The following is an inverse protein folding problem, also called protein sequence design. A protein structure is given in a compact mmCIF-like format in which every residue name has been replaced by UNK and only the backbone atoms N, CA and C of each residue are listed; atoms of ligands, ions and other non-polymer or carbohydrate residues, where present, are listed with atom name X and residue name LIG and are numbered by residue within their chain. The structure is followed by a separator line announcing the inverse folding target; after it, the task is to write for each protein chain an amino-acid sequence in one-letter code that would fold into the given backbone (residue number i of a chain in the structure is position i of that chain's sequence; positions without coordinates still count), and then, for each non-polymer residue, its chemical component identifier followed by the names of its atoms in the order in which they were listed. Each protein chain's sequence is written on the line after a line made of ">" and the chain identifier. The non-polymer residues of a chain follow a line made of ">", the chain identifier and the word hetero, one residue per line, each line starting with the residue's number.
data_IF_809804951387
#
_entry.id   IF_809804951387
#
_cell.length_a   1.000
_cell.length_b   1.000
_cell.length_c   1.000
_cell.angle_alpha   90.00
_cell.angle_beta   90.00
_cell.angle_gamma   90.00
#
_symmetry.space_group_name_H-M   'P 1'
#
loop_
_entity.id
_entity.type
_entity.pdbx_description
1 polymer ?
#
# COMPACT_ATOMS: atom_id res chain seq x y z
N UNK A 1 8.13 6.01 -25.17
CA UNK A 1 6.96 5.16 -24.83
C UNK A 1 6.05 6.58 -23.86
N UNK A 2 4.71 6.64 -24.77
CA UNK A 2 3.29 7.10 -24.62
C UNK A 2 2.24 6.32 -23.92
N UNK A 3 2.18 6.85 -22.37
CA UNK A 3 1.07 6.02 -21.57
C UNK A 3 -0.28 6.88 -21.05
N UNK A 4 -1.62 5.79 -21.79
CA UNK A 4 -2.83 6.72 -21.29
C UNK A 4 -3.21 5.83 -20.15
N UNK A 5 -2.93 6.44 -18.73
CA UNK A 5 -3.36 6.44 -17.45
C UNK A 5 -5.05 6.29 -17.20
N UNK A 6 -5.85 5.27 -17.17
CA UNK A 6 -7.16 5.14 -16.90
C UNK A 6 -7.51 5.48 -15.59
N UNK A 7 -7.58 6.28 -14.99
CA UNK A 7 -8.36 6.77 -13.26
C UNK A 7 -9.65 6.87 -12.89
N UNK A 8 -9.85 6.81 -11.57
CA UNK A 8 -10.90 7.34 -11.21
C UNK A 8 -10.73 8.34 -10.16
N UNK A 9 -11.75 9.27 -9.55
CA UNK A 9 -11.48 10.28 -8.91
C UNK A 9 -10.68 10.17 -7.10
N UNK A 10 -11.58 8.45 -7.00
CA UNK A 10 -10.99 8.00 -5.77
C UNK A 10 -9.45 8.26 -5.39
N UNK A 11 -8.89 8.38 -3.97
CA UNK A 11 -7.66 8.46 -4.19
C UNK A 11 -7.17 6.63 -3.97
N UNK A 12 -6.11 6.35 -4.70
CA UNK A 12 -5.60 4.80 -4.97
C UNK A 12 -3.71 4.74 -4.45
N UNK A 13 -3.77 4.21 -3.33
CA UNK A 13 -2.29 4.07 -2.20
C UNK A 13 -1.48 3.00 -3.49
N UNK A 14 -1.72 2.68 -4.48
CA UNK A 14 -0.74 1.91 -5.48
C UNK A 14 -0.63 2.51 -6.81
N UNK A 15 -1.67 2.83 -7.43
CA UNK A 15 -1.23 3.37 -8.68
C UNK A 15 -1.31 5.07 -8.46
N UNK A 16 -1.81 5.98 -7.52
CA UNK A 16 -1.00 7.29 -7.74
C UNK A 16 0.00 7.48 -7.26
N UNK A 17 1.03 7.21 -6.37
CA UNK A 17 2.31 7.21 -6.44
C UNK A 17 2.57 6.31 -7.72
N UNK A 18 2.36 4.88 -8.26
CA UNK A 18 3.04 5.05 -9.33
C UNK A 18 2.70 5.63 -10.57
N UNK A 19 2.04 6.76 -10.87
CA UNK A 19 1.21 8.09 -11.72
C UNK A 19 2.75 8.32 -11.84
N UNK A 20 2.81 9.31 -10.27
CA UNK A 20 3.89 9.93 -10.44
C UNK A 20 5.20 9.21 -10.20
N UNK A 21 5.65 8.18 -10.11
CA UNK A 21 6.99 7.98 -10.72
C UNK A 21 6.86 7.42 -12.74
N UNK A 22 5.68 7.15 -13.15
CA UNK A 22 5.99 6.91 -14.64
C UNK A 22 6.13 8.64 -15.21
N UNK A 23 5.39 9.49 -14.58
CA UNK A 23 5.80 10.89 -15.63
C UNK A 23 7.21 11.59 -14.99
N UNK A 24 7.74 11.20 -13.26
CA UNK A 24 9.36 11.88 -13.34
C UNK A 24 10.45 11.00 -14.34
N UNK A 25 9.69 9.53 -14.49
CA UNK A 25 10.61 9.09 -15.98
C UNK A 25 10.59 9.12 -17.47
N UNK A 26 9.36 9.46 -17.54
CA UNK A 26 9.11 9.40 -18.78
C UNK A 26 8.72 10.89 -19.27
N UNK A 27 8.47 11.82 -18.19
CA UNK A 27 8.44 12.68 -18.84
C UNK A 27 6.40 13.20 -18.71
N UNK A 28 5.89 14.54 -18.60
CA UNK A 28 4.52 14.54 -18.25
C UNK A 28 3.50 14.77 -19.57
N UNK A 29 4.28 14.80 -20.92
CA UNK A 29 3.67 14.53 -21.86
C UNK A 29 3.53 13.09 -22.40
N UNK A 30 4.37 12.58 -21.41
CA UNK A 30 4.08 10.54 -22.06
C UNK A 30 3.44 9.98 -21.22
N UNK A 31 2.78 10.46 -20.03
CA UNK A 31 2.01 9.63 -19.28
C UNK A 31 0.32 10.71 -18.79
N UNK A 32 -0.55 10.55 -19.71
CA UNK A 32 -1.88 11.21 -19.64
C UNK A 32 -2.40 10.38 -19.07
N UNK A 33 -3.22 11.11 -17.85
CA UNK A 33 -4.38 10.44 -17.03
C UNK A 33 -5.58 10.84 -17.28
N UNK A 34 -6.53 9.97 -17.45
CA UNK A 34 -7.94 9.71 -18.17
C UNK A 34 -8.95 9.24 -17.32
N UNK A 35 -9.86 9.85 -16.50
CA UNK A 35 -10.04 11.69 -17.00
C UNK A 35 -9.28 12.39 -15.90
N UNK A 36 -8.90 13.45 -16.40
CA UNK A 36 -8.02 14.24 -15.54
C UNK A 36 -8.10 13.81 -14.41
N UNK A 37 -7.44 13.13 -13.06
CA UNK A 37 -7.54 13.24 -11.94
C UNK A 37 -7.35 14.76 -10.90
N UNK A 38 -8.50 15.17 -10.08
CA UNK A 38 -8.27 16.35 -9.30
C UNK A 38 -6.84 16.07 -7.98
N UNK A 39 -6.92 15.10 -7.92
CA UNK A 39 -5.57 15.19 -6.58
C UNK A 39 -3.83 15.27 -7.14
N UNK A 40 -4.00 14.49 -8.67
CA UNK A 40 -2.76 14.86 -9.16
C UNK A 40 -2.41 17.07 -9.68
N UNK A 41 -3.40 17.14 -9.84
CA UNK A 41 -3.43 18.60 -10.60
C UNK A 41 -3.91 19.64 -10.01
N UNK A 42 -4.37 19.48 -8.86
CA UNK A 42 -5.75 20.97 -8.01
C UNK A 42 -4.88 20.58 -6.52
N UNK A 43 -4.68 21.90 -6.28
CA UNK A 43 -3.68 22.25 -5.00
C UNK A 43 -4.98 21.90 -3.89
N UNK A 44 -6.01 22.14 -4.19
CA UNK A 44 -7.46 22.19 -3.40
C UNK A 44 -7.77 20.58 -3.15
N UNK A 45 -7.33 19.86 -3.85
CA UNK A 45 -7.54 18.56 -3.57
C UNK A 45 -6.55 17.65 -2.92
N UNK A 46 -5.34 18.31 -3.24
CA UNK A 46 -3.95 17.86 -2.63
C UNK A 46 -3.65 16.85 -1.69
N UNK A 47 -3.68 15.72 -1.49
CA UNK A 47 -3.61 14.64 -0.75
C UNK A 47 -1.66 14.36 -0.17
N UNK A 48 -2.16 14.18 1.04
CA UNK A 48 -0.35 14.87 1.72
C UNK A 48 0.57 14.05 1.32
N UNK A 49 0.69 12.64 0.51
CA UNK A 49 1.80 12.05 -0.05
C UNK A 49 1.91 12.22 -1.77
N UNK A 50 1.82 12.91 -2.10
CA UNK A 50 1.22 13.30 -3.98
C UNK A 50 2.00 14.63 -3.87
N UNK A 51 3.00 15.02 -4.65
CA UNK A 51 3.56 16.06 -5.68
C UNK A 51 2.35 16.15 -6.40
N UNK A 52 1.96 17.92 -6.79
CA UNK A 52 0.92 18.08 -7.88
C UNK A 52 2.06 18.10 -9.04
N UNK A 53 1.30 17.45 -10.02
CA UNK A 53 1.52 17.52 -11.65
C UNK A 53 0.98 18.44 -12.44
N UNK A 54 1.66 19.01 -13.44
CA UNK A 54 0.85 20.04 -14.18
C UNK A 54 -0.55 19.64 -14.94
N UNK A 55 -1.58 20.04 -15.49
CA UNK A 55 -2.38 19.42 -15.97
C UNK A 55 -2.51 20.00 -17.55
N UNK A 56 -2.11 18.78 -18.09
CA UNK A 56 -2.21 18.68 -19.86
C UNK A 56 -3.25 19.43 -20.62
N UNK A 57 -4.41 19.89 -19.64
CA UNK A 57 -5.68 20.02 -20.20
C UNK A 57 -6.27 19.59 -21.71
N UNK A 58 -5.88 18.02 -21.47
CA UNK A 58 -6.72 17.21 -22.61
C UNK A 58 -8.00 17.14 -22.17
N UNK A 59 -8.80 17.40 -23.63
CA UNK A 59 -9.94 17.10 -23.61
C UNK A 59 -10.60 15.91 -24.41
N UNK A 60 -11.61 15.27 -23.88
CA UNK A 60 -12.03 13.87 -24.19
C UNK A 60 -12.07 13.52 -25.62
N UNK A 61 -12.12 14.59 -26.43
CA UNK A 61 -12.19 14.57 -27.81
C UNK A 61 -10.93 14.60 -28.28
N UNK A 62 -9.82 15.01 -27.29
CA UNK A 62 -8.18 14.82 -27.78
C UNK A 62 -8.02 13.59 -27.30
N UNK A 63 -8.23 12.91 -26.17
CA UNK A 63 -8.07 11.82 -26.10
C UNK A 63 -8.27 10.53 -27.03
N UNK A 64 -9.48 10.57 -27.68
CA UNK A 64 -9.92 10.08 -28.98
C UNK A 64 -9.03 9.98 -30.24
N UNK A 65 -9.15 11.07 -30.44
CA UNK A 65 -8.23 11.72 -31.89
C UNK A 65 -6.71 11.23 -31.45
N UNK A 66 -6.07 11.31 -30.26
CA UNK A 66 -4.77 10.26 -30.34
C UNK A 66 -4.61 9.09 -30.35
N UNK A 67 -5.56 8.12 -29.66
CA UNK A 67 -6.25 6.99 -29.29
C UNK A 67 -6.02 6.52 -31.36
N UNK A 68 -7.07 7.08 -31.89
CA UNK A 68 -7.52 7.08 -33.49
C UNK A 68 -5.97 7.20 -34.03
N UNK A 69 -5.50 8.30 -33.98
CA UNK A 69 -3.84 8.40 -34.08
C UNK A 69 -2.31 7.11 -34.26
N UNK A 70 -2.92 6.65 -32.60
CA UNK A 70 -2.08 5.60 -32.45
C UNK A 70 -1.04 6.15 -31.48
N UNK A 71 -0.89 7.48 -30.71
CA UNK A 71 -0.31 8.30 -30.43
C UNK A 71 0.09 7.56 -28.99
N UNK A 72 -0.67 6.39 -28.41
CA UNK A 72 0.07 5.79 -27.46
C UNK A 72 0.46 4.35 -27.49
N UNK A 73 1.30 4.02 -26.95
CA UNK A 73 1.84 2.60 -26.97
C UNK A 73 1.00 1.37 -25.83
N UNK A 74 0.71 2.32 -24.78
CA UNK A 74 -0.04 1.47 -23.82
C UNK A 74 -1.26 1.83 -23.66
N UNK A 75 -1.87 1.32 -23.11
CA UNK A 75 -3.26 1.96 -21.98
C UNK A 75 -3.18 0.99 -20.24
N UNK A 76 -2.76 1.65 -19.49
CA UNK A 76 -3.08 1.14 -18.22
C UNK A 76 -4.37 1.68 -17.40
N UNK A 77 -5.17 0.86 -17.32
CA UNK A 77 -6.21 1.06 -16.22
C UNK A 77 -5.61 0.80 -14.58
N UNK A 78 -5.41 1.75 -14.31
CA UNK A 78 -5.09 2.10 -13.15
C UNK A 78 -5.88 1.43 -11.28
N UNK A 79 -6.75 1.11 -11.97
CA UNK A 79 -7.83 0.65 -10.74
C UNK A 79 -8.84 -0.28 -11.07
N UNK A 80 -9.13 -1.14 -10.09
CA UNK A 80 -9.99 -2.27 -9.95
C UNK A 80 -11.76 -2.16 -10.14
N UNK A 81 -11.85 -0.65 -9.64
CA UNK A 81 -13.16 0.14 -8.95
C UNK A 81 -13.52 0.56 -10.61
N UNK A 82 -15.04 0.46 -10.43
CA UNK A 82 -16.07 0.61 -11.11
C UNK A 82 -16.15 1.91 -11.96
N UNK A 83 -15.73 2.81 -11.76
CA UNK A 83 -15.83 4.07 -12.58
C UNK A 83 -14.30 4.13 -13.50
N UNK A 84 -13.06 3.60 -12.97
CA UNK A 84 -12.12 3.61 -14.12
C UNK A 84 -12.45 2.11 -15.12
N UNK A 85 -13.16 1.49 -14.44
CA UNK A 85 -13.35 0.33 -15.28
C UNK A 85 -14.57 0.29 -16.19
N UNK A 86 -15.29 1.66 -16.15
CA UNK A 86 -16.26 1.98 -16.86
C UNK A 86 -15.64 3.19 -17.91
N UNK A 87 -14.66 3.64 -17.37
CA UNK A 87 -13.79 4.65 -18.45
C UNK A 87 -12.87 3.85 -19.12
N UNK A 88 -12.66 2.73 -19.22
CA UNK A 88 -12.24 1.91 -20.12
C UNK A 88 -12.50 0.96 -21.20
N UNK A 89 -13.91 0.82 -20.41
CA UNK A 89 -14.96 0.58 -21.29
C UNK A 89 -15.44 1.26 -22.65
N UNK A 90 -16.08 2.66 -21.98
CA UNK A 90 -16.16 3.53 -22.83
C UNK A 90 -14.77 3.82 -24.05
N UNK A 91 -14.01 3.62 -23.82
CA UNK A 91 -12.78 3.87 -24.27
C UNK A 91 -12.77 2.84 -25.50
N UNK A 92 -12.80 1.35 -25.24
CA UNK A 92 -12.63 0.42 -25.77
C UNK A 92 -13.60 0.02 -27.11
N UNK A 93 -14.87 0.51 -26.52
CA UNK A 93 -16.06 0.50 -27.48
C UNK A 93 -15.98 2.05 -28.45
N UNK A 94 -15.29 2.62 -28.54
CA UNK A 94 -15.47 3.72 -29.19
C UNK A 94 -14.32 4.27 -29.96
N UNK A 95 -13.04 3.34 -29.99
CA UNK A 95 -11.55 3.07 -30.51
C UNK A 95 -10.91 1.72 -30.19
N UNK A 96 -10.24 1.29 -31.72
CA UNK A 96 -9.21 -0.14 -30.75
C UNK A 96 -7.80 0.67 -29.78
N UNK A 97 -7.85 0.02 -28.86
CA UNK A 97 -7.03 0.48 -27.61
C UNK A 97 -5.43 -0.98 -28.25
N UNK A 98 -4.23 0.71 -27.74
CA UNK A 98 -2.78 -0.47 -27.51
C UNK A 98 -3.19 -1.04 -26.31
N UNK A 99 -2.08 -2.39 -26.40
CA UNK A 99 -1.94 -3.60 -25.26
C UNK A 99 -2.58 -2.77 -23.98
N UNK A 100 -3.16 -3.57 -22.97
CA UNK A 100 -3.51 -3.49 -22.08
C UNK A 100 -3.05 -3.87 -20.65
N UNK A 101 -2.87 -3.30 -19.97
CA UNK A 101 -2.34 -3.28 -18.43
C UNK A 101 -3.58 -2.43 -17.35
N UNK A 102 -3.03 -4.06 -16.51
CA UNK A 102 -4.48 -3.65 -15.09
C UNK A 102 -3.66 -3.84 -14.24
N UNK A 103 -3.96 -2.48 -13.02
CA UNK A 103 -3.30 -2.57 -11.69
C UNK A 103 -4.84 -2.80 -10.50
N UNK A 104 -4.80 -4.22 -10.42
CA UNK A 104 -5.55 -4.52 -9.21
C UNK A 104 -4.95 -4.18 -7.83
N UNK A 105 -5.35 -2.72 -7.09
CA UNK A 105 -5.28 -2.46 -6.09
C UNK A 105 -5.92 -2.86 -4.95
N UNK A 106 -6.75 -3.89 -4.73
CA UNK A 106 -7.59 -4.40 -3.83
C UNK A 106 -6.68 -4.97 -2.80
N UNK A 107 -7.46 -5.11 -1.52
CA UNK A 107 -7.29 -5.36 -0.44
C UNK A 107 -7.26 -7.10 -0.34
N UNK A 108 -7.57 -8.08 -0.95
CA UNK A 108 -7.97 -9.25 -1.46
C UNK A 108 -6.77 -9.90 -2.37
N UNK A 109 -6.51 -10.87 -2.31
CA UNK A 109 -5.87 -11.98 -3.47
C UNK A 109 -6.23 -12.49 -4.38
N UNK A 110 -7.93 -12.29 -4.69
CA UNK A 110 -8.15 -13.25 -5.88
C UNK A 110 -7.91 -12.06 -7.26
N UNK A 111 -7.87 -12.91 -8.40
CA UNK A 111 -7.35 -12.75 -9.77
C UNK A 111 -9.08 -12.30 -10.41
N UNK A 112 -9.23 -10.88 -10.95
CA UNK A 112 -10.46 -10.73 -11.52
C UNK A 112 -10.39 -11.49 -13.21
N UNK A 113 -10.61 -12.62 -12.99
CA UNK A 113 -10.46 -13.30 -14.52
C UNK A 113 -11.79 -12.44 -15.30
N UNK A 114 -12.57 -11.82 -14.61
CA UNK A 114 -14.07 -11.20 -15.62
C UNK A 114 -13.52 -9.56 -16.09
N UNK A 115 -12.56 -9.26 -15.63
CA UNK A 115 -12.04 -7.99 -15.99
C UNK A 115 -10.89 -8.70 -17.27
N UNK A 116 -9.68 -9.51 -17.02
CA UNK A 116 -9.36 -9.91 -17.65
C UNK A 116 -9.70 -10.31 -19.05
N UNK A 117 -10.75 -11.24 -18.88
CA UNK A 117 -11.82 -11.76 -20.68
C UNK A 117 -12.10 -10.61 -21.33
N UNK A 118 -12.92 -9.40 -20.14
CA UNK A 118 -13.57 -8.27 -20.75
C UNK A 118 -12.21 -7.54 -22.06
N UNK A 119 -11.49 -7.34 -20.91
CA UNK A 119 -10.46 -6.48 -21.86
C UNK A 119 -9.32 -6.68 -22.27
N UNK A 120 -9.49 -8.40 -22.45
CA UNK A 120 -8.10 -9.05 -23.48
C UNK A 120 -6.26 -8.28 -22.70
N UNK A 121 -6.43 -8.20 -21.35
CA UNK A 121 -5.38 -7.64 -20.23
C UNK A 121 -3.83 -8.48 -20.99
N UNK A 122 -3.25 -7.64 -21.47
CA UNK A 122 -1.59 -8.07 -21.76
C UNK A 122 -0.66 -8.19 -20.87
N UNK A 123 -0.77 -7.03 -19.77
CA UNK A 123 -0.49 -7.34 -18.14
C UNK A 123 -1.34 -7.29 -16.87
N UNK A 124 -1.02 -8.12 -15.93
CA UNK A 124 -2.00 -7.66 -15.20
C UNK A 124 -0.98 -7.36 -13.57
N UNK A 125 -1.10 -6.73 -12.88
CA UNK A 125 -0.34 -6.35 -11.51
C UNK A 125 -1.70 -6.57 -10.19
N UNK A 126 -0.45 -6.90 -9.38
CA UNK A 126 -1.55 -7.61 -8.43
C UNK A 126 -0.80 -7.37 -7.19
N UNK A 127 -1.67 -6.55 -6.36
CA UNK A 127 -0.72 -5.94 -5.04
C UNK A 127 -1.06 -7.10 -3.89
N UNK A 128 -2.35 -7.70 -3.48
CA UNK A 128 -1.99 -8.74 -2.78
C UNK A 128 -1.95 -10.21 -3.60
N UNK A 129 -0.85 -9.90 -4.02
CA UNK A 129 0.07 -11.49 -4.77
C UNK A 129 0.60 -12.83 -3.90
N UNK A 130 -0.12 -13.79 -3.64
CA UNK A 130 0.37 -14.83 -2.92
C UNK A 130 -0.16 -16.30 -3.86
N UNK A 131 0.72 -15.94 -4.92
CA UNK A 131 0.91 -17.04 -6.05
C UNK A 131 2.11 -17.92 -6.39
N UNK A 132 2.89 -17.57 -5.40
CA UNK A 132 4.33 -18.25 -5.54
C UNK A 132 4.50 -18.84 -3.97
N UNK A 133 3.78 -20.19 -3.78
CA UNK A 133 3.72 -21.03 -2.81
C UNK A 133 5.70 -21.90 -3.04
N UNK A 134 6.22 -21.81 -2.05
CA UNK A 134 7.52 -22.49 -2.04
C UNK A 134 7.08 -23.92 -1.33
N UNK A 135 6.07 -24.28 -1.07
CA UNK A 135 5.32 -25.60 -0.76
C UNK A 135 4.97 -26.61 -1.81
N UNK A 136 5.07 -27.54 -1.91
CA UNK A 136 4.86 -28.79 -2.70
C UNK A 136 3.58 -28.24 -3.22
N UNK A 137 2.37 -28.93 -2.60
CA UNK A 137 0.84 -28.57 -2.14
C UNK A 137 0.77 -26.63 -2.84
N UNK A 138 1.44 -26.17 -2.40
CA UNK A 138 0.96 -24.64 -3.04
C UNK A 138 1.19 -24.35 -4.55
N UNK A 139 2.34 -25.20 -5.02
CA UNK A 139 2.66 -25.24 -6.05
C UNK A 139 1.55 -25.55 -7.16
N UNK A 140 1.19 -27.00 -6.80
CA UNK A 140 0.42 -27.85 -7.41
C UNK A 140 -1.24 -27.16 -7.21
N UNK A 141 -1.74 -26.56 -6.00
CA UNK A 141 -2.86 -25.41 -5.85
C UNK A 141 -2.59 -23.83 -7.04
N UNK A 142 -1.55 -23.65 -7.22
CA UNK A 142 -1.39 -22.69 -8.25
C UNK A 142 -1.17 -22.95 -9.57
N UNK A 143 -0.91 -24.43 -9.65
CA UNK A 143 -0.91 -24.44 -11.34
C UNK A 143 -2.24 -24.84 -11.33
N UNK A 144 -3.05 -25.41 -10.94
CA UNK A 144 -4.26 -26.45 -10.57
C UNK A 144 -5.71 -24.90 -11.13
N UNK A 145 -5.19 -23.75 -10.39
CA UNK A 145 -6.09 -22.38 -10.24
C UNK A 145 -5.58 -22.27 -11.88
N UNK A 146 -4.51 -21.80 -12.47
CA UNK A 146 -3.85 -21.26 -13.93
C UNK A 146 -4.30 -22.09 -14.86
N UNK A 147 -4.05 -23.58 -14.27
CA UNK A 147 -5.15 -24.59 -15.53
C UNK A 147 -6.48 -24.08 -15.75
N UNK A 148 -7.13 -23.91 -14.36
CA UNK A 148 -8.46 -23.72 -14.68
C UNK A 148 -9.14 -22.49 -14.87
N UNK A 149 -8.24 -20.98 -15.26
CA UNK A 149 -9.18 -19.97 -15.20
C UNK A 149 -8.10 -19.30 -16.19
N UNK A 150 -7.34 -19.54 -16.77
CA UNK A 150 -6.30 -18.99 -18.04
C UNK A 150 -5.11 -19.21 -18.09
N UNK A 151 -4.29 -19.70 -18.34
CA UNK A 151 -2.39 -20.31 -18.59
C UNK A 151 -2.17 -19.05 -18.28
N UNK A 152 -2.51 -18.30 -19.42
CA UNK A 152 -1.60 -17.03 -20.22
C UNK A 152 -2.16 -16.30 -19.35
N UNK A 153 -3.02 -15.58 -18.73
CA UNK A 153 -3.37 -14.17 -17.83
C UNK A 153 -2.26 -14.84 -16.37
N UNK A 154 -2.19 -15.93 -15.88
CA UNK A 154 -1.65 -16.53 -14.62
C UNK A 154 -0.02 -16.33 -15.35
N UNK A 155 0.65 -16.80 -16.31
CA UNK A 155 2.15 -16.26 -16.37
C UNK A 155 2.62 -14.83 -16.83
N UNK A 156 1.40 -13.32 -16.86
CA UNK A 156 1.23 -12.68 -17.13
C UNK A 156 0.92 -11.47 -15.80
N UNK A 157 0.81 -12.30 -15.04
CA UNK A 157 0.07 -11.35 -13.57
C UNK A 157 1.76 -11.34 -12.18
N UNK A 158 1.40 -10.31 -11.74
CA UNK A 158 3.01 -9.60 -11.67
C UNK A 158 2.79 -9.28 -10.10
N UNK A 159 3.44 -9.45 -8.92
CA UNK A 159 3.14 -8.20 -8.02
C UNK A 159 3.61 -6.81 -7.98
N UNK A 160 2.48 -6.55 -7.22
CA UNK A 160 2.52 -4.87 -7.44
C UNK A 160 1.90 -4.41 -5.69
N UNK A 161 3.44 -3.95 -4.99
CA UNK A 161 2.85 -3.36 -3.88
C UNK A 161 2.88 -2.07 -4.01
N UNK A 162 3.03 -1.17 -2.79
CA UNK A 162 2.45 -0.10 -2.51
C UNK A 162 3.93 0.21 -2.16
N UNK A 163 4.46 2.26 -3.36
CA UNK A 163 5.41 3.04 -3.10
C UNK A 163 5.50 3.89 -2.25
N UNK A 164 6.46 4.09 -1.85
CA UNK A 164 6.48 5.84 -1.07
C UNK A 164 6.89 7.12 -2.37
N UNK A 165 6.26 8.05 -2.57
CA UNK A 165 7.13 9.27 -3.13
C UNK A 165 7.76 9.88 -1.73
N UNK A 166 9.28 9.78 -1.80
CA UNK A 166 10.56 10.40 -0.81
C UNK A 166 10.13 11.53 -0.40
N UNK A 167 10.42 12.61 -1.55
CA UNK A 167 9.84 14.23 -0.93
C UNK A 167 8.49 14.60 -0.66
N UNK A 168 7.35 13.22 -0.53
CA UNK A 168 6.14 13.85 0.23
C UNK A 168 6.28 13.36 1.24
N UNK A 169 7.09 12.43 2.07
CA UNK A 169 7.32 11.98 3.54
C UNK A 169 8.18 13.16 4.06
N UNK A 170 7.37 13.53 5.14
CA UNK A 170 8.13 15.00 6.05
C UNK A 170 9.40 13.68 6.57
N UNK A 171 10.09 14.77 6.75
CA UNK A 171 11.76 13.96 7.38
C UNK A 171 11.54 14.74 8.69
N UNK A 172 11.78 14.28 9.94
CA UNK A 172 12.50 15.37 11.06
C UNK A 172 13.46 14.77 11.77
N UNK A 173 14.27 14.57 10.84
CA UNK A 173 15.83 13.81 11.77
C UNK A 173 16.50 14.50 13.10
N UNK A 174 16.11 15.41 13.59
CA UNK A 174 16.08 15.90 14.62
C UNK A 174 15.58 15.70 16.05
N UNK A 175 14.41 15.03 15.59
CA UNK A 175 13.13 14.45 16.63
C UNK A 175 14.64 13.75 17.95
N UNK A 176 13.76 13.82 18.82
CA UNK A 176 14.28 12.90 20.40
C UNK A 176 13.25 12.04 20.31
N UNK A 177 13.80 10.67 20.30
CA UNK A 177 13.09 9.09 19.89
C UNK A 177 12.65 8.86 22.27
N UNK A 178 11.58 9.49 22.09
CA UNK A 178 10.97 9.81 23.62
C UNK A 178 9.78 9.08 23.51
N UNK A 179 9.36 8.18 22.73
CA UNK A 179 8.17 7.07 22.82
C UNK A 179 9.14 5.94 21.83
N UNK A 180 8.72 4.78 23.36
CA UNK A 180 9.13 3.32 22.79
C UNK A 180 8.70 2.90 21.95
N UNK A 181 7.46 2.83 21.78
CA UNK A 181 6.69 2.16 20.81
C UNK A 181 5.30 2.68 19.84
N UNK A 182 5.24 2.70 19.03
CA UNK A 182 3.95 2.96 18.20
C UNK A 182 3.12 2.30 17.30
N UNK A 183 1.75 2.36 17.52
CA UNK A 183 0.78 2.10 16.47
C UNK A 183 -0.34 2.70 16.13
N UNK A 184 -0.50 3.18 15.22
CA UNK A 184 -1.65 4.33 14.61
C UNK A 184 -2.26 3.44 13.53
N UNK A 185 -3.83 3.12 13.43
CA UNK A 185 -4.58 2.41 12.86
C UNK A 185 -6.20 2.85 12.62
N UNK A 186 -6.54 2.17 11.35
CA UNK A 186 -7.67 2.02 11.61
C UNK A 186 -8.36 0.77 11.70
N UNK A 187 -9.57 0.70 12.68
CA UNK A 187 -10.64 -0.51 12.96
C UNK A 187 -10.50 -1.28 11.56
N UNK A 188 -9.51 -1.99 10.50
CA UNK A 188 -9.95 -2.66 9.72
C UNK A 188 -9.82 -3.88 9.36
N UNK A 189 -8.59 -4.72 10.83
CA UNK A 189 -8.47 -6.04 10.55
C UNK A 189 -8.50 -6.17 12.33
N UNK A 190 -9.23 -7.21 12.66
CA UNK A 190 -9.05 -8.12 14.35
C UNK A 190 -7.52 -7.60 14.85
N UNK A 191 -6.51 -8.17 13.80
CA UNK A 191 -5.24 -8.42 14.96
C UNK A 191 -4.94 -7.03 15.21
N UNK A 192 -5.52 -6.09 14.61
CA UNK A 192 -4.72 -4.59 14.71
C UNK A 192 -5.37 -4.08 16.61
N UNK A 193 -6.34 -4.44 16.48
CA UNK A 193 -7.05 -4.46 18.11
C UNK A 193 -6.44 -5.51 18.83
N UNK A 194 -6.13 -6.41 18.45
CA UNK A 194 -5.04 -7.24 19.13
C UNK A 194 -3.61 -6.97 19.65
N UNK A 195 -2.74 -6.67 18.68
CA UNK A 195 -1.33 -5.92 19.07
C UNK A 195 -1.68 -4.83 19.60
N UNK A 196 -3.11 -3.92 19.98
CA UNK A 196 -3.26 -2.75 20.62
C UNK A 196 -3.26 -3.41 22.42
N UNK A 197 -4.30 -4.24 22.28
CA UNK A 197 -3.95 -5.30 23.32
C UNK A 197 -2.82 -5.47 24.36
N UNK A 198 -2.01 -5.53 23.49
CA UNK A 198 -0.50 -6.42 24.11
C UNK A 198 -0.01 -5.23 23.98
N UNK A 199 0.49 -4.19 23.48
CA UNK A 199 1.16 -3.14 23.46
C UNK A 199 0.59 -2.41 24.83
N UNK A 200 -0.61 -2.24 25.15
CA UNK A 200 -1.08 -1.10 26.26
C UNK A 200 -0.03 -1.44 27.80
N UNK A 201 -0.34 -2.95 27.87
CA UNK A 201 0.36 -3.31 29.00
C UNK A 201 1.69 -2.86 29.56
N UNK A 202 3.01 -2.57 28.26
CA UNK A 202 3.55 -2.18 28.39
C UNK A 202 4.15 -0.67 29.13
N UNK A 203 2.49 0.21 28.96
CA UNK A 203 2.89 1.19 29.64
C UNK A 203 3.00 1.25 30.76
N UNK A 204 2.39 -0.07 31.72
CA UNK A 204 2.64 -0.08 33.63
C UNK A 204 4.22 -0.65 33.34
N UNK A 205 4.97 -1.38 32.65
CA UNK A 205 5.88 -1.46 32.48
C UNK A 205 7.63 -0.32 32.45
N UNK A 206 6.72 1.04 32.45
CA UNK A 206 7.43 1.81 31.92
C UNK A 206 7.38 2.22 30.72
N UNK A 207 7.24 1.72 30.15
CA UNK A 207 7.51 2.38 28.53
C UNK A 207 6.46 3.36 27.98
N UNK A 208 7.34 3.78 27.31
CA UNK A 208 6.11 5.19 26.34
C UNK A 208 5.55 4.48 25.37
N UNK A 209 4.29 4.33 25.73
CA UNK A 209 3.15 3.78 24.57
C UNK A 209 2.57 4.63 23.72
N UNK A 210 2.60 5.01 22.09
CA UNK A 210 1.90 5.65 21.53
C UNK A 210 0.91 5.70 20.61
N UNK A 211 -0.11 5.93 20.26
CA UNK A 211 -0.93 5.40 19.30
C UNK A 211 -2.42 5.26 19.42
N UNK A 212 -2.86 4.56 18.97
CA UNK A 212 -4.59 3.95 19.00
C UNK A 212 -5.10 3.32 17.80
N UNK A 213 -6.31 2.87 18.26
CA UNK A 213 -7.23 2.59 16.76
C UNK A 213 -8.23 3.40 16.59
N UNK A 214 -8.48 4.45 15.35
CA UNK A 214 -9.40 5.05 14.81
C UNK A 214 -10.70 4.59 14.09
N UNK A 215 -11.33 4.88 14.72
CA UNK A 215 -12.71 4.96 14.42
C UNK A 215 -13.05 5.71 13.33
N UNK A 216 -13.90 5.53 11.92
CA UNK A 216 -14.47 6.55 11.07
C UNK A 216 -15.90 6.29 11.33
N UNK A 217 -16.86 7.42 11.63
CA UNK A 217 -17.91 7.84 12.13
C UNK A 217 -19.26 7.08 10.99
N UNK A 218 -18.85 6.95 9.86
CA UNK A 218 -19.95 6.70 8.85
C UNK A 218 -19.42 5.64 7.65
N UNK A 219 -18.98 4.29 8.95
CA UNK A 219 -18.57 3.27 7.82
C UNK A 219 -19.70 2.46 8.79
N UNK A 220 -20.74 1.57 7.72
CA UNK A 220 -21.84 0.96 8.29
C UNK A 220 -21.31 -0.97 8.35
N UNK A 221 -19.95 -1.03 7.65
CA UNK A 221 -19.22 -1.98 8.22
C UNK A 221 -18.58 -2.00 9.27
N UNK A 222 -17.95 -1.07 9.63
CA UNK A 222 -17.66 -0.40 11.06
C UNK A 222 -18.38 -0.74 11.83
N UNK A 223 -19.82 -0.33 11.81
CA UNK A 223 -20.43 -0.34 13.29
C UNK A 223 -20.66 -2.04 13.92
N UNK A 224 -20.45 -3.17 12.79
CA UNK A 224 -20.34 -4.88 12.78
C UNK A 224 -18.93 -4.75 13.42
N UNK A 225 -18.21 -4.25 13.34
CA UNK A 225 -16.65 -4.71 13.22
C UNK A 225 -16.17 -4.10 14.64
N UNK A 226 -17.09 -3.11 15.08
CA UNK A 226 -16.36 -1.85 16.39
C UNK A 226 -16.89 -2.56 17.62
N UNK A 227 -18.45 -2.94 17.18
CA UNK A 227 -18.89 -4.26 17.88
C UNK A 227 -18.31 -5.58 18.36
N UNK A 228 -18.06 -6.22 17.38
CA UNK A 228 -17.39 -7.69 17.39
C UNK A 228 -15.87 -7.18 18.03
N UNK A 229 -15.34 -5.94 17.95
CA UNK A 229 -13.78 -5.42 18.24
C UNK A 229 -13.78 -5.05 20.17
N UNK A 230 -15.12 -4.62 19.94
CA UNK A 230 -15.89 -4.29 21.98
C UNK A 230 -15.90 -5.85 22.69
N UNK A 231 -16.36 -6.64 22.05
CA UNK A 231 -16.44 -7.99 22.75
C UNK A 231 -15.16 -8.59 22.42
N UNK A 232 -14.12 -8.09 21.47
CA UNK A 232 -13.01 -9.06 21.12
C UNK A 232 -12.02 -8.44 23.00
N UNK A 233 -11.88 -7.35 22.54
CA UNK A 233 -11.33 -6.40 23.79
C UNK A 233 -11.90 -6.59 24.98
N UNK A 234 -13.53 -6.69 25.21
CA UNK A 234 -13.78 -7.40 26.60
C UNK A 234 -13.72 -8.92 26.96
N UNK A 235 -13.44 -9.72 26.05
CA UNK A 235 -12.79 -11.33 26.09
C UNK A 235 -11.83 -11.41 26.68
N UNK A 236 -10.70 -10.22 26.08
CA UNK A 236 -9.26 -10.25 26.56
C UNK A 236 -8.96 -9.53 27.88
N UNK A 237 -9.83 -8.84 28.23
CA UNK A 237 -10.27 -7.88 29.45
C UNK A 237 -11.38 -8.31 30.73
N UNK A 238 -10.90 -8.79 31.76
CA UNK A 238 -11.96 -9.04 32.68
C UNK A 238 -11.64 -7.75 33.35
N UNK A 239 -12.39 -6.95 32.96
CA UNK A 239 -12.96 -5.84 33.55
C UNK A 239 -13.43 -4.38 33.30
N UNK A 240 -14.68 -3.51 32.85
CA UNK A 240 -14.64 -2.19 33.08
C UNK A 240 -14.28 -1.29 32.65
N UNK A 241 -12.99 -1.05 31.82
CA UNK A 241 -12.43 0.08 30.80
C UNK A 241 -12.34 -0.68 29.72
N UNK A 242 -13.02 0.39 28.86
CA UNK A 242 -12.94 0.30 27.00
C UNK A 242 -12.14 1.13 27.34
N UNK A 243 -10.78 0.86 26.62
CA UNK A 243 -9.73 2.25 27.14
C UNK A 243 -9.90 3.59 26.55
N UNK A 244 -9.08 4.57 26.79
CA UNK A 244 -8.41 5.60 26.01
C UNK A 244 -7.79 5.60 25.16
N UNK A 245 -7.86 4.13 24.52
CA UNK A 245 -6.87 3.99 23.03
C UNK A 245 -7.79 3.43 21.78
N UNK A 246 -9.15 3.97 21.82
CA UNK A 246 -9.96 4.27 20.82
C UNK A 246 -9.61 5.61 20.93
N UNK A 247 -8.95 6.34 19.91
CA UNK A 247 -9.03 7.83 19.76
C UNK A 247 -10.12 8.02 18.47
N UNK A 248 -10.39 9.12 19.27
CA UNK A 248 -12.05 8.71 18.56
C UNK A 248 -11.52 10.64 16.93
N UNK A 249 -10.04 10.71 17.14
CA UNK A 249 -9.68 11.75 16.39
C UNK A 249 -8.24 11.57 15.67
N UNK A 250 -7.90 10.80 14.23
CA UNK A 250 -7.29 11.01 13.76
C UNK A 250 -6.06 12.07 13.64
N UNK A 251 -4.99 11.74 13.59
CA UNK A 251 -3.49 12.92 13.73
C UNK A 251 -3.79 13.24 12.59
N UNK A 252 -3.54 14.68 12.52
CA UNK A 252 -3.05 15.12 10.98
C UNK A 252 -1.46 14.93 10.39
N UNK A 253 -1.18 14.62 9.20
CA UNK A 253 -0.40 14.46 8.71
C UNK A 253 0.83 14.42 9.40
N UNK A 254 1.25 15.63 9.51
CA UNK A 254 2.07 16.40 10.46
C UNK A 254 2.34 15.97 12.08
N UNK A 255 1.83 15.77 12.50
CA UNK A 255 1.43 15.01 13.77
C UNK A 255 1.65 13.31 13.77
N UNK A 256 1.42 12.48 12.97
CA UNK A 256 1.66 11.19 12.54
C UNK A 256 3.07 10.99 12.42
N UNK A 257 3.90 11.65 11.06
CA UNK A 257 4.81 11.46 10.79
C UNK A 257 6.10 12.19 11.41
N UNK A 258 5.73 13.36 12.62
CA UNK A 258 6.60 13.91 13.72
C UNK A 258 6.33 12.81 14.67
N UNK A 259 5.04 12.02 15.08
CA UNK A 259 4.96 10.73 16.67
C UNK A 259 5.97 9.45 15.70
N UNK A 260 5.90 9.08 14.52
CA UNK A 260 6.93 7.90 13.69
C UNK A 260 8.41 8.77 14.14
N UNK A 261 8.51 9.87 13.73
CA UNK A 261 9.96 10.44 13.85
C UNK A 261 10.47 10.63 15.01
N UNK A 262 9.63 10.37 16.56
CA UNK A 262 9.79 10.43 17.97
C UNK A 262 9.91 8.93 18.77
N UNK A 263 8.81 7.87 17.51
CA UNK A 263 9.07 6.64 17.72
C UNK A 263 10.61 5.64 17.64
N UNK A 264 10.76 4.86 18.90
CA UNK A 264 11.91 4.36 18.76
C UNK A 264 11.68 2.33 18.02
N UNK A 265 10.64 2.58 18.19
CA UNK A 265 9.85 0.95 17.41
C UNK A 265 8.35 1.67 16.97
N UNK A 266 8.21 1.64 15.82
CA UNK A 266 6.80 1.57 14.92
C UNK A 266 6.46 0.61 14.85
N UNK A 267 4.82 0.01 14.89
CA UNK A 267 4.58 -0.95 14.61
C UNK A 267 3.57 -1.31 13.03
N UNK A 268 3.81 -2.08 12.43
CA UNK A 268 2.98 -2.35 11.62
C UNK A 268 1.96 -3.31 11.47
N UNK A 269 0.34 -3.70 11.05
CA UNK A 269 -0.38 -4.76 11.26
C UNK A 269 -1.32 -4.31 9.97
N UNK A 270 -1.19 -5.11 9.51
CA UNK A 270 -2.62 -5.45 7.62
C UNK A 270 -3.73 -4.78 8.57
N UNK A 271 -4.15 -4.74 7.40
CA UNK A 271 -5.42 -4.09 7.14
C UNK A 271 -6.36 -4.76 6.46
N UNK A 272 -7.00 -4.65 5.65
CA UNK A 272 -8.08 -5.65 4.54
C UNK A 272 -7.64 -6.26 4.28
N UNK A 273 -6.00 -5.39 3.23
CA UNK A 273 -4.91 -6.28 2.67
C UNK A 273 -3.12 -6.30 3.97
N UNK A 274 -2.43 -7.33 3.60
CA UNK A 274 -1.14 -7.33 4.25
C UNK A 274 -0.14 -5.92 4.04
N UNK A 275 -0.39 -5.41 2.17
CA UNK A 275 0.36 -4.70 1.80
C UNK A 275 -0.25 -3.38 2.66
N UNK A 276 0.22 -2.46 2.96
CA UNK A 276 -0.73 -0.88 4.06
C UNK A 276 0.49 -0.04 3.94
N UNK A 277 -0.15 1.20 3.73
CA UNK A 277 0.75 2.16 3.69
C UNK A 277 1.91 2.25 4.86
N UNK A 278 1.50 1.95 5.73
CA UNK A 278 2.14 2.49 7.42
C UNK A 278 3.72 1.54 7.11
N UNK A 279 3.37 0.09 6.60
CA UNK A 279 4.44 -0.69 6.12
C UNK A 279 5.65 0.44 5.44
N UNK A 280 5.54 0.91 4.47
CA UNK A 280 6.25 1.74 3.55
C UNK A 280 6.54 3.28 4.72
N UNK A 281 5.80 3.69 5.09
CA UNK A 281 5.76 5.24 5.86
C UNK A 281 6.61 5.33 7.21
N UNK A 282 6.67 4.27 7.52
CA UNK A 282 7.76 3.74 9.23
C UNK A 282 8.91 4.04 8.43
N UNK A 283 9.09 2.69 7.68
CA UNK A 283 10.81 3.44 6.86
C UNK A 283 11.59 4.18 6.08
N UNK A 284 10.43 5.03 5.25
CA UNK A 284 10.66 6.13 5.00
C UNK A 284 10.90 7.57 5.82
N UNK A 285 10.19 7.43 7.12
CA UNK A 285 10.60 8.29 8.12
C UNK A 285 11.81 8.13 8.94
N UNK A 286 12.33 6.83 8.24
CA UNK A 286 13.80 6.44 8.84
C UNK A 286 13.74 5.83 10.49
N UNK A 287 12.29 5.55 10.90
CA UNK A 287 12.21 4.70 11.95
C UNK A 287 11.92 2.78 12.07
N UNK A 288 12.50 2.58 13.08
CA UNK A 288 12.81 1.36 12.79
C UNK A 288 10.98 0.51 13.03
N UNK A 289 10.95 -0.65 12.08
CA UNK A 289 9.80 -1.20 11.37
C UNK A 289 10.03 -2.63 12.09
N UNK A 290 8.86 -2.50 12.91
CA UNK A 290 8.29 -3.99 13.54
C UNK A 290 6.71 -4.22 12.96
N UNK A 291 6.89 -5.74 12.22
CA UNK A 291 5.70 -5.74 11.28
C UNK A 291 5.35 -7.44 11.64
N UNK A 292 4.25 -7.46 11.20
CA UNK A 292 3.82 -9.14 11.42
C UNK A 292 4.40 -9.78 10.28
N UNK A 293 4.87 -10.78 9.98
CA UNK A 293 5.69 -11.56 9.10
C UNK A 293 4.69 -11.42 7.72
N UNK A 294 5.00 -10.97 6.25
CA UNK A 294 4.52 -10.92 5.14
C UNK A 294 3.62 -12.51 4.48
N UNK A 295 2.81 -12.31 4.28
CA UNK A 295 2.27 -13.49 3.74
C UNK A 295 1.40 -13.34 1.97
N UNK A 296 2.74 -12.44 1.55
CA UNK A 296 2.17 -11.81 0.35
C UNK A 296 3.89 -12.11 -0.83
N UNK A 297 3.60 -11.81 -1.96
CA UNK A 297 4.83 -11.98 -2.41
C UNK A 297 4.87 -10.36 -2.41
N UNK A 298 6.08 -9.70 -2.08
CA UNK A 298 7.27 -8.54 -2.02
C UNK A 298 8.04 -8.10 -2.97
N UNK A 299 8.69 -8.55 -3.90
CA UNK A 299 9.84 -7.88 -4.84
C UNK A 299 10.63 -7.29 -3.87
N UNK A 300 11.91 -7.59 -3.55
CA UNK A 300 13.01 -7.06 -3.03
C UNK A 300 12.31 -6.80 -1.37
N UNK A 301 11.66 -7.48 -0.86
CA UNK A 301 11.29 -7.60 0.81
C UNK A 301 12.54 -7.21 1.12
N UNK A 302 11.53 -6.08 2.58
CA UNK A 302 12.99 -6.25 3.98
C UNK A 302 12.95 -7.78 4.45
N UNK A 303 14.09 -7.70 4.95
CA UNK A 303 14.75 -8.73 5.46
C UNK A 303 15.09 -9.02 7.15
N UNK A 304 14.50 -9.84 7.59
CA UNK A 304 14.31 -9.68 9.10
C UNK A 304 15.70 -9.90 9.65
N UNK A 305 15.65 -8.66 10.18
CA UNK A 305 16.91 -8.29 11.30
C UNK A 305 17.72 -7.50 10.65
N UNK A 306 17.19 -7.27 9.42
CA UNK A 306 18.65 -6.38 8.33
C UNK A 306 17.74 -5.28 7.91
N UNK A 307 16.32 -5.48 7.57
CA UNK A 307 16.07 -4.05 7.15
C UNK A 307 15.03 -3.61 8.28
N UNK A 308 14.31 -5.06 8.82
CA UNK A 308 12.88 -4.46 9.49
C UNK A 308 12.78 -5.91 10.51
N UNK A 309 12.41 -5.80 11.91
CA UNK A 309 11.94 -7.01 12.34
C UNK A 309 10.09 -7.39 12.14
N UNK A 310 10.37 -9.18 11.97
CA UNK A 310 8.86 -9.72 11.81
C UNK A 310 8.66 -10.66 13.16
N UNK A 311 7.74 -10.13 13.48
CA UNK A 311 6.77 -10.61 14.57
C UNK A 311 5.90 -11.94 14.17
N UNK A 312 5.86 -12.76 15.04
CA UNK A 312 4.90 -13.72 14.35
C UNK A 312 3.38 -13.67 14.04
N UNK A 313 3.33 -14.17 13.12
CA UNK A 313 1.86 -14.07 12.81
C UNK A 313 1.01 -14.21 13.48
N UNK A 314 0.86 -14.93 14.84
CA UNK A 314 0.10 -14.67 15.86
C UNK A 314 0.07 -13.78 17.26
N UNK A 315 1.08 -13.00 16.64
CA UNK A 315 1.69 -11.84 17.59
C UNK A 315 2.19 -12.46 19.08
N UNK A 316 2.57 -13.61 18.91
CA UNK A 316 2.61 -14.10 20.76
C UNK A 316 4.03 -13.54 21.14
N UNK A 317 4.83 -12.68 19.99
CA UNK A 317 6.43 -12.53 20.54
C UNK A 317 6.41 -10.62 20.11
N UNK A 318 5.01 -10.32 20.54
CA UNK A 318 5.15 -8.71 19.91
C UNK A 318 5.74 -8.17 21.01
N UNK A 319 5.14 -8.27 22.16
CA UNK A 319 5.67 -7.49 23.26
C UNK A 319 7.02 -7.53 23.49
N UNK A 320 7.89 -8.66 23.57
CA UNK A 320 8.88 -9.45 23.55
C UNK A 320 10.48 -8.33 22.97
N UNK A 321 9.51 -8.81 21.48
CA UNK A 321 10.54 -7.67 20.40
C UNK A 321 10.50 -5.93 20.98
N UNK A 322 9.35 -5.78 21.37
CA UNK A 322 9.13 -4.35 21.67
C UNK A 322 10.40 -3.94 23.13
N UNK A 323 10.37 -4.88 23.90
CA UNK A 323 10.98 -4.69 24.94
C UNK A 323 12.40 -4.74 24.71
N UNK A 324 12.89 -5.43 24.01
CA UNK A 324 14.27 -5.68 23.32
C UNK A 324 14.74 -4.74 22.16
N UNK A 325 13.80 -4.14 21.49
CA UNK A 325 14.37 -3.32 20.67
C UNK A 325 13.72 -2.03 21.03
N UNK A 326 13.12 -1.82 22.31
CA UNK A 326 13.30 -0.30 22.98
C UNK A 326 14.66 0.33 23.61
N UNK A 327 14.93 -0.82 24.14
CA UNK A 327 16.45 -0.94 24.77
C UNK A 327 17.72 -1.08 24.03
N UNK A 328 17.54 -1.40 22.93
CA UNK A 328 18.93 -2.02 21.96
C UNK A 328 19.06 -1.16 21.22
N UNK A 329 19.60 0.40 21.18
CA UNK A 329 19.32 1.74 20.36
C UNK A 329 20.32 1.27 18.97
N UNK A 330 21.55 0.55 19.39
CA UNK A 330 22.57 0.84 18.06
C UNK A 330 22.09 -0.41 16.75
N UNK A 331 21.78 -1.60 17.81
CA UNK A 331 21.31 -2.66 16.80
C UNK A 331 19.55 -2.00 16.13
N UNK A 332 19.02 -1.46 16.65
CA UNK A 332 18.02 -0.65 16.18
C UNK A 332 17.58 0.31 14.84
N UNK A 333 19.18 1.54 16.02
CA UNK A 333 19.24 2.25 14.29
C UNK A 333 20.14 2.00 13.51
N UNK A 334 20.67 0.68 13.60
CA UNK A 334 21.48 0.11 12.63
C UNK A 334 20.25 -0.53 11.55
N UNK A 335 19.28 -1.08 11.95
CA UNK A 335 18.27 -1.59 11.46
C UNK A 335 17.51 -0.74 10.68
N UNK A 336 17.47 0.17 11.52
CA UNK A 336 16.53 1.23 10.77
C UNK A 336 16.73 2.32 9.76
N UNK A 337 18.20 2.43 9.85
CA UNK A 337 19.11 2.67 8.83
C UNK A 337 19.11 1.89 7.39
N UNK A 338 19.51 0.42 7.56
CA UNK A 338 19.32 -0.21 6.17
C UNK A 338 18.31 -0.30 5.39
N UNK A 339 17.13 -0.44 6.62
CA UNK A 339 15.79 -0.30 6.10
C UNK A 339 15.54 0.91 4.91
N UNK A 340 15.32 1.90 5.53
CA UNK A 340 15.36 2.96 4.86
C UNK A 340 16.28 2.91 3.53
N UNK A 341 17.33 2.70 3.41
CA UNK A 341 18.48 2.43 2.17
C UNK A 341 17.79 1.77 1.37
N UNK A 342 17.47 0.64 2.05
CA UNK A 342 16.45 -0.71 1.00
C UNK A 342 15.14 0.11 0.25
N UNK A 343 15.02 0.62 1.10
CA UNK A 343 13.41 1.48 0.39
C UNK A 343 13.89 2.64 -0.01
N UNK A 344 14.58 3.15 0.00
CA UNK A 344 15.18 4.30 -1.13
C UNK A 344 15.56 3.56 -2.55
N UNK A 345 16.44 2.57 -2.18
CA UNK A 345 17.22 1.95 -3.65
C UNK A 345 15.80 0.59 -4.56
N UNK A 346 14.91 0.08 -3.88
CA UNK A 346 13.76 -0.64 -4.32
C UNK A 346 12.46 -0.02 -4.27
N UNK A 347 11.99 0.87 -2.97
CA UNK A 347 10.57 0.92 -2.99
C UNK A 347 10.53 2.37 -3.62
N UNK A 348 11.18 3.32 -4.20
CA UNK A 348 10.52 4.75 -4.57
C UNK A 348 9.22 4.27 -6.01
N UNK A 349 8.76 5.65 -5.99
CA UNK A 349 7.84 5.49 -7.09
C UNK A 349 8.25 5.16 -8.28
N UNK A 350 9.43 5.80 -8.22
CA UNK A 350 10.33 6.03 -9.55
C UNK A 350 10.72 4.41 -9.75
N UNK A 351 11.24 3.73 -8.79
CA UNK A 351 11.97 2.28 -8.78
C UNK A 351 10.72 1.35 -9.15
N UNK A 352 9.37 1.50 -8.51
CA UNK A 352 7.74 1.19 -8.80
C UNK A 352 7.56 1.43 -10.48
N UNK A 353 7.57 2.10 -10.77
CA UNK A 353 7.81 2.44 -12.23
C UNK A 353 8.59 2.06 -13.25
N UNK A 354 9.81 1.60 -13.14
CA UNK A 354 10.73 1.04 -13.90
C UNK A 354 10.38 -0.41 -13.66
N UNK A 355 10.43 -0.93 -12.31
CA UNK A 355 9.73 -2.28 -12.29
C UNK A 355 8.37 -2.49 -13.19
N UNK A 356 7.56 -1.89 -13.59
CA UNK A 356 6.09 -1.80 -14.33
C UNK A 356 6.89 -1.87 -15.67
N UNK A 357 7.43 -0.93 -16.03
CA UNK A 357 8.02 -0.39 -17.41
C UNK A 357 8.63 -1.87 -18.06
N UNK A 358 9.55 -2.34 -17.58
CA UNK A 358 10.67 -3.34 -17.58
C UNK A 358 10.05 -4.81 -17.70
N UNK A 359 8.28 -4.84 -16.88
CA UNK A 359 7.83 -5.70 -16.96
C UNK A 359 6.35 -5.66 -18.29
N UNK A 360 6.22 -4.88 -18.64
CA UNK A 360 5.65 -4.61 -19.82
C UNK A 360 6.44 -4.65 -21.06
N UNK A 361 7.88 -4.04 -21.22
CA UNK A 361 8.45 -4.67 -21.87
C UNK A 361 8.91 -5.92 -22.39
N UNK A 362 9.33 -6.81 -21.65
CA UNK A 362 9.82 -8.47 -21.50
C UNK A 362 8.29 -9.21 -21.98
N UNK A 363 6.38 -8.66 -21.67
CA UNK A 363 5.52 -9.31 -22.08
C UNK A 363 5.01 -9.03 -23.25
N UNK A 364 5.15 -7.65 -23.60
CA UNK A 364 4.24 -7.28 -24.98
C UNK A 364 4.93 -6.82 -26.27
#
# INVERSE_FOLDING_TARGET
>A
MKILFIVDQLQDLVSDPLYIGLVRLLGQEQVVDFPSKDIFHKREAKRWFLPQVPDLGYSETKIYDLLRDKAFDLVCAASHRSECLANLERLSLAVPLPPIVFIDGADDSRIRHEVAARFRLAVYFKREYRWTSTSKLGRFVDCAKAFRFNRRLFERTYPLTMCVVPDAIPQHPSCTKDIDVSFYGNASHRKRAQAMALLEPLAHEGLTVAGGIYAAATDKAYKLEATALKRLITKVRDSSTVPELIQRRKLSQEDYYRALARSKVAVSIRGGGFDTFRYWEIVASGTFLLSEEPDIVIPHNYEHRTHAVFCRPDLSDLQELVRYYASHDVEREAIAHAGHDHLLKFHTCERRAEQVLALCQQTL
#
